data_IF_645211591734
#
_entry.id   IF_645211591734
#
_cell.length_a   1.000
_cell.length_b   1.000
_cell.length_c   1.000
_cell.angle_alpha   90.00
_cell.angle_beta   90.00
_cell.angle_gamma   90.00
#
_symmetry.space_group_name_H-M   'P 1'
#
loop_
_entity.id
_entity.type
_entity.pdbx_description
1 polymer ?
#
# COMPACT_ATOMS: atom_id res chain seq x y z
N UNK A 1 9.16 -35.24 30.35
CA UNK A 1 9.72 -34.37 29.07
C UNK A 1 8.69 -33.41 28.65
N UNK A 2 9.11 -32.05 29.34
CA UNK A 2 7.81 -31.25 28.78
C UNK A 2 8.68 -30.63 26.95
N UNK A 3 7.44 -30.11 26.04
CA UNK A 3 7.60 -30.19 24.87
C UNK A 3 7.47 -28.47 25.07
N UNK A 4 8.01 -27.22 24.73
CA UNK A 4 7.45 -26.22 24.33
C UNK A 4 6.61 -26.49 23.60
N UNK A 5 5.31 -25.12 24.21
CA UNK A 5 4.17 -25.27 22.75
C UNK A 5 4.41 -23.80 22.19
N UNK A 6 4.80 -24.62 20.39
CA UNK A 6 4.73 -23.29 19.53
C UNK A 6 3.64 -22.28 20.10
N UNK A 7 4.08 -21.05 19.95
CA UNK A 7 3.56 -19.87 20.48
C UNK A 7 2.55 -19.39 18.62
N UNK A 8 1.38 -19.64 18.63
CA UNK A 8 0.43 -19.62 17.53
C UNK A 8 0.48 -18.31 16.85
N UNK A 9 1.45 -18.35 15.50
CA UNK A 9 1.51 -17.07 14.59
C UNK A 9 0.11 -17.22 14.02
N UNK A 10 -0.95 -16.16 14.06
CA UNK A 10 -1.96 -16.18 13.71
C UNK A 10 -1.67 -15.23 12.42
N UNK A 11 -1.73 -15.96 11.31
CA UNK A 11 -2.40 -16.21 10.21
C UNK A 11 -3.48 -15.20 9.85
N UNK A 12 -4.02 -13.82 9.67
CA UNK A 12 -5.05 -13.31 9.19
C UNK A 12 -4.96 -13.50 7.89
N UNK A 13 -5.20 -14.40 6.97
CA UNK A 13 -5.34 -14.41 5.69
C UNK A 13 -7.13 -13.86 5.12
N UNK A 14 -7.15 -12.57 4.67
CA UNK A 14 -8.15 -11.77 4.04
C UNK A 14 -8.22 -12.37 2.74
N UNK A 15 -9.36 -13.50 2.64
CA UNK A 15 -9.34 -14.49 1.53
C UNK A 15 -10.85 -13.65 1.01
N UNK A 16 -10.98 -13.33 -0.32
CA UNK A 16 -11.68 -12.54 -1.38
C UNK A 16 -12.51 -13.90 -1.45
N UNK A 17 -13.84 -13.83 -1.10
CA UNK A 17 -15.30 -14.86 -1.08
C UNK A 17 -16.12 -14.03 -0.44
N UNK A 18 -17.13 -13.79 -0.86
CA UNK A 18 -18.81 -13.48 -0.78
C UNK A 18 -19.85 -14.22 0.23
N UNK A 19 -20.12 -12.90 1.05
CA UNK A 19 -21.55 -12.52 2.21
C UNK A 19 -20.97 -12.19 3.46
N UNK A 20 -21.50 -11.41 3.78
CA UNK A 20 -21.43 -10.84 5.28
C UNK A 20 -22.01 -11.40 6.50
N UNK A 21 -21.77 -11.47 7.22
CA UNK A 21 -22.46 -11.16 8.75
C UNK A 21 -21.58 -10.44 9.73
N UNK A 22 -21.66 -10.06 10.32
CA UNK A 22 -21.11 -8.83 11.55
C UNK A 22 -21.35 -9.28 12.76
N UNK A 23 -20.64 -9.92 13.50
CA UNK A 23 -20.56 -10.42 14.88
C UNK A 23 -19.45 -10.08 15.57
N UNK A 24 -19.69 -9.76 17.01
CA UNK A 24 -19.02 -9.54 17.56
C UNK A 24 -17.54 -9.86 18.23
N UNK A 25 -16.70 -9.39 18.36
CA UNK A 25 -15.06 -10.21 18.48
C UNK A 25 -15.29 -10.38 19.66
N UNK A 26 -14.98 -12.14 19.95
CA UNK A 26 -14.53 -12.66 21.41
C UNK A 26 -13.78 -13.74 20.96
N UNK A 27 -12.78 -14.44 20.92
CA UNK A 27 -12.00 -15.85 20.46
C UNK A 27 -12.48 -15.78 18.91
N UNK A 28 -12.23 -15.01 18.39
CA UNK A 28 -12.23 -15.70 16.71
C UNK A 28 -11.09 -17.06 16.48
N UNK A 29 -12.01 -18.27 15.83
CA UNK A 29 -10.98 -19.41 15.54
C UNK A 29 -10.36 -18.62 14.31
N UNK A 30 -8.97 -19.12 14.14
CA UNK A 30 -8.03 -19.54 12.88
C UNK A 30 -8.88 -19.58 11.70
N UNK A 31 -8.21 -18.95 10.80
CA UNK A 31 -9.14 -19.07 9.75
C UNK A 31 -10.35 -18.54 9.47
N UNK A 32 -11.22 -17.65 10.27
CA UNK A 32 -12.72 -17.29 10.10
C UNK A 32 -12.27 -15.68 9.43
N UNK A 33 -13.46 -15.67 8.12
CA UNK A 33 -13.42 -14.50 7.19
C UNK A 33 -14.12 -13.45 8.50
N UNK A 34 -13.17 -12.13 8.58
CA UNK A 34 -13.64 -10.96 9.67
C UNK A 34 -14.81 -10.18 8.45
N UNK A 35 -14.08 -9.70 7.47
CA UNK A 35 -15.10 -9.16 6.02
C UNK A 35 -13.95 -9.33 4.97
N UNK A 36 -15.16 -8.66 3.79
CA UNK A 36 -14.59 -9.05 2.49
C UNK A 36 -14.69 -6.72 1.83
N UNK A 37 -13.66 -7.14 1.28
CA UNK A 37 -13.82 -5.59 -0.22
C UNK A 37 -13.83 -6.38 -1.52
N UNK A 38 -15.54 -5.06 -1.51
CA UNK A 38 -15.36 -5.28 -3.17
C UNK A 38 -15.28 -4.05 -3.53
N UNK A 39 -13.75 -4.49 -3.88
CA UNK A 39 -12.97 -3.79 -4.80
C UNK A 39 -11.94 -4.16 -5.95
N UNK A 40 -11.86 -3.72 -7.17
CA UNK A 40 -10.59 -4.50 -7.75
C UNK A 40 -9.07 -4.28 -7.19
N UNK A 41 -8.59 -4.89 -6.36
CA UNK A 41 -6.96 -4.61 -5.89
C UNK A 41 -5.91 -4.62 -6.28
N UNK A 42 -5.19 -4.02 -6.88
CA UNK A 42 -3.97 -3.77 -7.27
C UNK A 42 -2.72 -4.39 -6.60
N UNK A 43 -2.80 -4.02 -5.08
CA UNK A 43 -1.66 -4.51 -3.90
C UNK A 43 -2.02 -5.29 -3.19
N UNK A 44 -0.80 -5.48 -2.30
CA UNK A 44 -0.94 -6.57 -1.00
C UNK A 44 -0.97 -5.55 -0.37
N UNK A 45 -1.83 -5.66 0.93
CA UNK A 45 -2.43 -5.11 1.96
C UNK A 45 -1.26 -4.54 2.73
N UNK A 46 -0.89 -3.54 3.69
CA UNK A 46 -0.49 -3.21 4.62
C UNK A 46 -0.73 -2.66 6.09
N UNK A 47 -0.55 -3.10 6.92
CA UNK A 47 -1.39 -2.80 8.24
C UNK A 47 -0.78 -2.07 8.98
N UNK A 48 -1.12 -1.03 9.41
CA UNK A 48 -0.85 0.28 10.67
C UNK A 48 -0.95 -0.55 11.87
N UNK A 49 -0.25 0.00 12.79
CA UNK A 49 0.14 -0.09 14.40
C UNK A 49 -1.33 0.03 14.93
N UNK A 50 -2.20 0.49 14.45
CA UNK A 50 -3.78 0.82 15.12
C UNK A 50 -4.84 -0.28 14.59
N UNK A 51 -4.24 -0.78 13.72
CA UNK A 51 -4.39 -2.07 12.92
C UNK A 51 -5.84 -1.85 11.83
N UNK A 52 -5.15 -0.73 11.46
CA UNK A 52 -5.84 0.00 10.00
C UNK A 52 -4.89 -0.65 8.78
N UNK A 53 -5.63 -1.02 7.89
CA UNK A 53 -5.55 -2.01 6.52
C UNK A 53 -5.62 -1.29 5.46
N UNK A 54 -4.19 -0.60 4.72
CA UNK A 54 -4.50 -0.11 4.01
C UNK A 54 -4.02 -0.73 2.32
N UNK A 55 -4.55 -0.32 1.42
CA UNK A 55 -4.47 -1.17 -0.07
C UNK A 55 -4.79 -0.15 -1.44
N UNK A 56 -3.63 -0.47 -2.38
CA UNK A 56 -4.18 0.40 -3.38
C UNK A 56 -4.85 -0.57 -4.67
N UNK A 57 -6.05 0.23 -5.46
CA UNK A 57 -7.14 -0.15 -6.62
C UNK A 57 -6.84 0.15 -7.20
N UNK A 58 -6.71 -0.90 -8.56
CA UNK A 58 -6.95 -0.74 -10.11
C UNK A 58 -7.01 0.88 -10.37
N UNK A 59 -6.67 1.88 -11.30
CA UNK A 59 -7.96 2.74 -11.63
C UNK A 59 -8.42 2.04 -13.15
N UNK A 60 -9.68 3.26 -13.39
CA UNK A 60 -10.46 2.77 -14.36
C UNK A 60 -11.99 1.98 -13.97
N UNK A 61 -12.09 1.93 -12.56
CA UNK A 61 -13.04 1.26 -12.36
C UNK A 61 -13.90 2.02 -11.31
N UNK A 62 -15.07 2.49 -11.39
CA UNK A 62 -16.03 2.82 -10.11
C UNK A 62 -17.00 1.77 -10.17
N UNK A 63 -17.08 1.80 -8.71
CA UNK A 63 -18.24 1.38 -8.10
C UNK A 63 -19.79 1.91 -8.12
N UNK A 64 -20.74 1.99 -8.63
CA UNK A 64 -21.96 2.05 -8.02
C UNK A 64 -22.52 0.86 -7.03
N UNK A 65 -22.71 1.94 -5.44
CA UNK A 65 -23.76 1.36 -5.05
C UNK A 65 -24.68 1.36 -5.05
N UNK A 66 -25.85 0.28 -5.48
CA UNK A 66 -27.32 0.29 -5.49
C UNK A 66 -27.56 -0.73 -3.93
N UNK A 67 -28.56 -0.16 -3.44
CA UNK A 67 -29.06 -0.91 -2.09
C UNK A 67 -27.90 -1.58 -1.21
N UNK A 68 -26.85 -0.76 -0.86
CA UNK A 68 -26.00 -1.64 0.21
C UNK A 68 -25.23 -2.62 -0.63
N UNK A 69 -25.58 -2.95 -1.62
CA UNK A 69 -24.53 -4.43 -2.30
C UNK A 69 -23.74 -3.80 -3.60
N UNK A 70 -22.72 -3.68 -3.20
CA UNK A 70 -21.57 -3.03 -4.40
C UNK A 70 -21.63 -4.38 -5.36
N UNK A 71 -22.95 -4.40 -6.63
CA UNK A 71 -22.69 -5.35 -7.22
C UNK A 71 -22.57 -4.92 -8.67
N UNK A 72 -21.83 -3.95 -9.28
CA UNK A 72 -21.65 -3.91 -10.72
C UNK A 72 -20.67 -2.49 -10.32
N UNK A 73 -19.13 -2.68 -11.32
CA UNK A 73 -17.74 -2.76 -11.02
C UNK A 73 -18.56 -2.31 -12.89
N UNK A 74 -18.16 -0.53 -12.89
CA UNK A 74 -17.82 0.12 -14.43
C UNK A 74 -16.95 0.68 -14.26
N UNK A 75 -15.99 0.35 -15.75
CA UNK A 75 -15.42 1.61 -16.00
C UNK A 75 -15.27 2.67 -16.46
N UNK A 76 -14.42 3.45 -15.25
CA UNK A 76 -14.94 5.02 -15.27
C UNK A 76 -14.63 5.75 -16.68
N UNK A 77 -15.65 6.90 -17.15
CA UNK A 77 -15.42 7.54 -17.86
C UNK A 77 -13.60 7.88 -18.52
N UNK A 78 -13.81 8.46 -19.34
CA UNK A 78 -12.45 8.91 -19.89
C UNK A 78 -12.09 9.91 -19.47
N UNK A 79 -10.63 10.17 -18.73
CA UNK A 79 -10.00 11.74 -17.87
C UNK A 79 -10.36 11.04 -15.99
N UNK A 80 -11.60 9.69 -15.90
CA UNK A 80 -11.87 9.96 -14.07
C UNK A 80 -11.06 8.47 -13.40
N UNK A 81 -10.11 7.83 -14.70
CA UNK A 81 -9.48 6.41 -14.60
C UNK A 81 -8.20 6.78 -13.38
N UNK A 82 -8.15 6.69 -12.38
CA UNK A 82 -7.63 6.84 -11.28
C UNK A 82 -6.93 5.65 -9.95
N UNK A 83 -5.97 5.39 -10.18
CA UNK A 83 -5.91 4.42 -8.84
C UNK A 83 -6.03 5.19 -7.30
N UNK A 84 -6.39 4.24 -6.59
CA UNK A 84 -6.57 4.85 -5.47
C UNK A 84 -6.13 4.20 -3.97
N UNK A 85 -5.67 4.47 -3.10
CA UNK A 85 -5.55 3.79 -1.74
C UNK A 85 -6.52 4.05 -0.63
N UNK A 86 -7.03 3.01 0.04
CA UNK A 86 -7.96 2.98 0.98
C UNK A 86 -7.73 2.81 2.33
N UNK A 87 -7.80 3.62 3.37
CA UNK A 87 -7.50 2.74 4.43
C UNK A 87 -8.75 2.66 4.95
N UNK A 88 -8.80 1.09 5.74
CA UNK A 88 -9.93 0.03 5.81
C UNK A 88 -9.41 -0.05 7.63
N UNK A 89 -10.74 -0.26 8.30
CA UNK A 89 -10.63 -0.80 9.77
C UNK A 89 -10.77 -2.02 9.30
N UNK A 90 -9.56 -2.33 10.38
CA UNK A 90 -9.35 -4.11 10.25
C UNK A 90 -10.03 -4.88 10.87
N UNK A 91 -10.71 -4.36 11.99
CA UNK A 91 -11.85 -5.49 12.50
C UNK A 91 -13.35 -5.21 11.84
N UNK A 92 -13.56 -4.42 11.10
CA UNK A 92 -15.08 -3.85 10.25
C UNK A 92 -14.73 -4.11 8.74
N UNK A 93 -13.90 -3.95 8.51
CA UNK A 93 -13.81 -3.79 6.61
C UNK A 93 -14.65 -2.04 6.26
N UNK A 94 -14.62 -1.52 7.63
CA UNK A 94 -15.06 -0.09 6.80
C UNK A 94 -14.29 0.78 6.76
N UNK A 95 -14.32 1.61 5.40
CA UNK A 95 -13.52 2.44 5.05
C UNK A 95 -13.69 3.88 5.87
N UNK A 96 -12.43 3.87 6.35
CA UNK A 96 -11.55 5.15 6.92
C UNK A 96 -11.56 6.20 6.07
N UNK A 97 -10.66 6.00 5.32
CA UNK A 97 -10.59 7.43 4.30
C UNK A 97 -10.35 7.14 2.60
N UNK A 98 -9.66 7.40 1.83
CA UNK A 98 -9.91 7.27 0.63
C UNK A 98 -9.08 8.54 -0.17
N UNK A 99 -7.30 8.05 -1.01
CA UNK A 99 -6.69 9.02 -1.65
C UNK A 99 -6.75 9.03 -3.00
N UNK A 100 -6.72 9.85 -3.89
CA UNK A 100 -6.72 9.80 -5.07
C UNK A 100 -5.03 9.84 -5.79
N UNK A 101 -4.54 8.81 -6.31
CA UNK A 101 -3.41 8.24 -6.45
C UNK A 101 -3.11 9.12 -8.27
N UNK A 102 -4.47 8.91 -8.97
CA UNK A 102 -4.18 8.56 -10.15
C UNK A 102 -3.26 7.42 -10.68
N UNK A 103 -3.14 7.51 -12.18
CA UNK A 103 -2.52 6.58 -12.43
C UNK A 103 -3.26 5.47 -13.03
N UNK A 104 -2.29 4.24 -13.22
CA UNK A 104 -3.10 2.87 -13.57
C UNK A 104 -3.53 2.05 -12.51
N UNK A 105 -2.01 1.92 -11.71
CA UNK A 105 -2.56 1.27 -10.47
C UNK A 105 -1.89 1.83 -8.66
N UNK A 106 -2.68 1.51 -7.95
CA UNK A 106 -2.04 1.91 -6.64
C UNK A 106 -1.16 0.77 -6.00
N UNK A 107 0.68 1.07 -5.96
CA UNK A 107 1.26 0.10 -5.39
C UNK A 107 1.46 -0.27 -4.08
N UNK A 108 1.78 -1.36 -3.76
CA UNK A 108 1.65 -1.67 -1.80
C UNK A 108 2.05 -0.44 -1.52
N UNK A 109 1.79 -0.34 -0.47
CA UNK A 109 1.90 0.53 0.43
C UNK A 109 2.88 0.46 1.49
N UNK A 110 4.08 1.05 2.04
CA UNK A 110 4.49 1.12 3.45
C UNK A 110 4.28 1.92 4.69
N UNK A 111 4.57 1.69 5.51
CA UNK A 111 3.73 2.25 7.02
C UNK A 111 5.08 2.43 7.29
N UNK A 112 5.22 3.83 7.70
CA UNK A 112 6.51 3.99 8.80
C UNK A 112 6.07 3.92 10.42
N UNK A 113 7.02 3.94 11.07
CA UNK A 113 6.72 3.54 12.55
C UNK A 113 5.81 4.84 12.99
N UNK A 114 5.88 6.01 12.15
CA UNK A 114 4.76 7.24 13.13
C UNK A 114 3.19 6.94 12.04
N UNK A 115 3.35 6.02 11.36
CA UNK A 115 2.23 5.62 10.78
C UNK A 115 2.05 6.51 9.86
N UNK A 116 2.70 6.85 8.75
CA UNK A 116 2.86 7.50 7.54
C UNK A 116 2.69 6.81 6.22
N UNK A 117 1.82 7.00 5.84
CA UNK A 117 1.74 5.91 4.77
C UNK A 117 2.62 6.20 3.17
N UNK A 118 3.35 5.68 2.72
CA UNK A 118 4.05 5.98 1.94
C UNK A 118 3.92 5.08 0.81
N UNK A 119 3.34 5.63 -0.78
CA UNK A 119 2.43 5.13 -1.51
C UNK A 119 2.81 5.70 -2.84
N UNK A 120 3.07 5.08 -4.06
CA UNK A 120 2.57 5.91 -5.59
C UNK A 120 1.83 5.47 -6.34
N UNK A 121 2.12 5.78 -7.26
CA UNK A 121 0.71 4.88 -8.35
C UNK A 121 2.03 4.10 -9.71
N UNK A 122 1.55 3.16 -9.85
CA UNK A 122 2.25 2.70 -11.78
C UNK A 122 2.08 3.98 -12.32
N UNK A 123 2.97 3.86 -13.36
CA UNK A 123 2.63 4.70 -14.72
C UNK A 123 2.85 6.59 -14.57
N UNK A 124 3.01 7.16 -13.32
CA UNK A 124 3.23 8.23 -13.01
C UNK A 124 4.40 8.17 -11.81
N UNK A 125 5.43 9.53 -12.43
CA UNK A 125 6.72 9.78 -11.92
C UNK A 125 6.38 10.59 -10.64
N UNK A 126 5.52 9.94 -9.52
CA UNK A 126 4.93 10.43 -8.27
C UNK A 126 5.31 9.47 -6.87
N UNK A 127 5.50 10.17 -5.85
CA UNK A 127 4.98 9.22 -4.94
C UNK A 127 4.69 10.30 -3.39
N UNK A 128 4.15 9.36 -3.18
CA UNK A 128 3.35 10.32 -1.65
C UNK A 128 3.60 9.94 -0.25
N UNK A 129 3.41 10.62 0.57
CA UNK A 129 3.24 10.59 2.31
C UNK A 129 2.30 11.00 2.40
N UNK A 130 1.08 10.07 3.32
CA UNK A 130 0.05 9.96 3.56
C UNK A 130 -0.27 10.70 5.32
N UNK A 131 -0.88 11.08 5.84
CA UNK A 131 -1.13 10.59 6.93
C UNK A 131 -2.39 9.82 7.03
N UNK A 132 -1.66 8.83 8.02
CA UNK A 132 -2.16 7.37 7.78
C UNK A 132 -3.78 7.44 8.80
N UNK A 133 -3.47 8.50 9.37
CA UNK A 133 -5.50 8.12 10.46
C UNK A 133 -6.27 9.53 9.50
N UNK A 134 -5.84 10.12 8.86
CA UNK A 134 -6.72 11.52 7.92
C UNK A 134 -6.57 11.08 6.35
N UNK A 135 -5.58 10.46 5.90
CA UNK A 135 -5.31 10.42 4.38
C UNK A 135 -4.90 11.83 3.87
N UNK A 136 -4.84 12.74 4.29
CA UNK A 136 -4.23 13.99 4.48
C UNK A 136 -2.56 13.81 3.70
N UNK A 137 -2.57 14.50 2.55
CA UNK A 137 -1.35 14.30 2.06
C UNK A 137 0.02 15.37 2.86
N UNK A 138 1.26 14.62 3.28
CA UNK A 138 1.79 15.18 3.81
C UNK A 138 3.40 15.55 3.06
N UNK A 139 3.36 15.15 1.94
CA UNK A 139 4.45 16.04 0.86
C UNK A 139 4.39 14.77 -0.39
N UNK A 140 5.03 15.50 -1.48
CA UNK A 140 4.65 14.62 -2.71
C UNK A 140 6.77 14.60 -3.04
N UNK A 141 6.60 13.67 -4.07
CA UNK A 141 8.27 13.73 -4.71
C UNK A 141 7.84 13.67 -5.94
N UNK A 142 8.21 14.03 -6.52
CA UNK A 142 8.14 14.12 -8.22
C UNK A 142 9.79 13.58 -8.78
N UNK A 143 9.71 12.94 -9.84
CA UNK A 143 10.95 12.52 -10.56
C UNK A 143 11.11 12.80 -11.89
N UNK A 144 11.93 12.95 -12.89
CA UNK A 144 11.37 13.42 -14.39
C UNK A 144 11.42 11.93 -14.93
N UNK A 145 11.10 11.88 -15.99
CA UNK A 145 10.83 10.95 -16.54
C UNK A 145 11.52 10.39 -17.50
N UNK A 146 12.54 9.14 -17.20
CA UNK A 146 13.22 8.20 -18.15
C UNK A 146 11.91 7.45 -18.84
N UNK A 147 12.25 6.50 -19.76
CA UNK A 147 11.03 5.80 -20.44
C UNK A 147 10.90 4.89 -19.58
N UNK A 148 9.73 4.37 -18.88
CA UNK A 148 8.85 3.09 -18.49
C UNK A 148 8.95 2.93 -17.47
N UNK A 149 8.55 4.23 -16.52
CA UNK A 149 7.91 4.06 -15.06
C UNK A 149 7.40 2.98 -14.89
N UNK A 150 8.15 1.94 -14.14
CA UNK A 150 7.62 1.09 -13.34
C UNK A 150 7.89 1.84 -11.44
N UNK A 151 7.43 2.29 -11.07
CA UNK A 151 7.69 2.38 -9.66
C UNK A 151 7.56 1.13 -8.96
N UNK A 152 8.50 0.86 -8.07
CA UNK A 152 9.09 -0.46 -7.26
C UNK A 152 8.29 -0.29 -5.69
N UNK A 153 8.19 -1.12 -5.00
CA UNK A 153 7.29 -0.98 -3.71
C UNK A 153 8.35 0.08 -2.57
N UNK A 154 7.89 0.50 -1.95
CA UNK A 154 8.90 1.15 -1.28
C UNK A 154 9.70 0.62 -0.33
N UNK A 155 10.52 1.07 0.29
CA UNK A 155 11.51 0.23 1.37
C UNK A 155 11.57 1.50 2.59
N UNK A 156 11.59 1.36 3.63
CA UNK A 156 11.81 2.33 4.84
C UNK A 156 12.75 1.77 5.35
N UNK A 157 13.64 2.64 5.75
CA UNK A 157 14.93 2.29 6.93
C UNK A 157 14.74 2.42 8.11
N UNK A 158 15.55 2.35 9.47
CA UNK A 158 15.56 1.99 10.92
C UNK A 158 15.67 3.85 10.95
N UNK A 159 16.12 4.33 10.64
CA UNK A 159 16.50 5.78 10.61
C UNK A 159 14.95 6.97 10.09
N UNK A 160 14.01 6.16 9.61
CA UNK A 160 13.18 6.55 9.01
C UNK A 160 13.15 7.35 7.56
N UNK A 161 14.32 6.73 6.95
CA UNK A 161 14.64 7.25 5.20
C UNK A 161 13.57 6.67 4.52
N UNK A 162 13.48 6.64 3.16
CA UNK A 162 12.36 6.23 2.49
C UNK A 162 12.79 5.52 0.96
N UNK A 163 13.33 5.13 1.16
CA UNK A 163 13.51 4.25 -0.39
C UNK A 163 12.71 4.25 -1.69
N UNK A 164 12.71 4.42 -3.08
CA UNK A 164 12.21 3.96 -3.76
C UNK A 164 12.82 3.94 -5.03
N UNK A 165 12.50 2.95 -5.70
CA UNK A 165 13.24 2.70 -7.35
C UNK A 165 12.01 2.89 -8.41
N UNK A 166 13.00 3.95 -9.17
CA UNK A 166 11.95 4.08 -10.29
C UNK A 166 12.27 3.76 -11.80
N UNK A 167 12.50 2.38 -11.99
CA UNK A 167 13.20 1.60 -12.98
C UNK A 167 14.87 1.77 -13.15
N UNK A 168 15.41 2.81 -13.12
CA UNK A 168 16.37 3.27 -13.41
C UNK A 168 17.72 3.75 -12.52
N UNK A 169 16.81 4.32 -11.48
CA UNK A 169 17.40 4.94 -10.69
C UNK A 169 16.75 4.84 -8.60
N UNK A 170 17.61 4.51 -8.11
CA UNK A 170 16.77 4.54 -6.30
C UNK A 170 17.34 6.21 -5.93
N UNK A 171 16.34 6.57 -5.53
CA UNK A 171 16.21 7.66 -4.36
C UNK A 171 15.89 7.37 -3.28
N UNK A 172 16.26 8.37 -2.03
CA UNK A 172 16.39 8.08 -0.91
C UNK A 172 15.96 9.38 0.05
N UNK A 173 14.67 9.45 0.01
CA UNK A 173 14.26 10.43 0.83
C UNK A 173 14.04 10.54 2.41
N UNK A 174 14.49 11.89 2.73
CA UNK A 174 13.62 11.89 4.48
C UNK A 174 12.19 11.69 4.49
N UNK A 175 11.85 10.70 5.26
CA UNK A 175 10.78 10.33 5.13
C UNK A 175 9.66 11.40 6.03
N UNK A 176 10.41 12.59 6.63
CA UNK A 176 9.51 13.39 7.22
C UNK A 176 8.89 14.77 6.52
N UNK A 177 9.94 15.10 5.26
CA UNK A 177 9.69 16.15 4.52
C UNK A 177 9.61 15.66 2.75
N UNK A 178 9.95 14.70 2.62
CA UNK A 178 9.70 14.24 0.82
C UNK A 178 11.07 14.85 0.31
N UNK A 179 12.24 15.37 0.84
CA UNK A 179 13.34 15.89 0.59
C UNK A 179 14.31 14.57 0.27
N UNK A 180 15.16 14.94 -1.32
CA UNK A 180 15.89 14.17 -1.49
C UNK A 180 17.37 13.89 -1.33
N UNK A 181 17.99 12.75 -0.49
CA UNK A 181 18.76 12.66 0.59
C UNK A 181 19.72 11.98 -0.54
N UNK A 182 20.17 11.59 -1.73
CA UNK A 182 20.66 10.96 -2.15
C UNK A 182 19.58 10.13 -3.49
N UNK A 183 20.92 10.11 -4.71
CA UNK A 183 19.92 9.12 -5.32
C UNK A 183 21.22 8.46 -6.27
N UNK A 184 20.83 7.12 -6.92
CA UNK A 184 21.96 6.22 -7.33
C UNK A 184 21.12 5.85 -8.69
N UNK A 185 21.57 5.92 -9.77
CA UNK A 185 21.59 5.23 -11.04
C UNK A 185 22.12 3.98 -11.17
N UNK A 186 21.04 3.10 -11.43
CA UNK A 186 21.37 2.02 -11.75
C UNK A 186 21.88 1.05 -13.14
N UNK A 187 22.14 1.97 -13.90
CA UNK A 187 22.58 1.76 -15.16
C UNK A 187 21.39 1.01 -16.10
N UNK A 188 20.93 0.16 -15.48
CA UNK A 188 20.25 -0.75 -16.05
C UNK A 188 18.76 -0.75 -15.28
N UNK A 189 17.84 -1.02 -15.98
CA UNK A 189 16.59 -1.40 -15.45
C UNK A 189 16.18 -2.17 -14.01
N UNK A 190 15.91 -1.74 -12.81
CA UNK A 190 15.82 -2.21 -11.85
C UNK A 190 14.28 -3.49 -11.98
N UNK A 191 14.09 -4.47 -11.71
CA UNK A 191 13.07 -5.55 -11.51
C UNK A 191 11.98 -6.06 -10.10
N UNK A 192 13.18 -5.93 -9.20
CA UNK A 192 13.40 -6.15 -7.91
C UNK A 192 12.19 -5.07 -7.25
N UNK A 193 11.64 -5.53 -6.04
CA UNK A 193 11.50 -4.63 -4.62
C UNK A 193 12.80 -4.51 -3.97
N UNK A 194 13.30 -3.66 -3.41
CA UNK A 194 14.03 -3.00 -2.60
C UNK A 194 14.16 -3.85 -0.79
N UNK A 195 15.45 -3.92 -0.84
CA UNK A 195 15.49 -4.74 1.14
C UNK A 195 16.56 -3.54 1.40
N UNK A 196 16.46 -3.66 3.13
CA UNK A 196 17.27 -2.66 3.88
C UNK A 196 18.03 -3.48 5.00
N UNK A 197 18.89 -3.70 4.82
CA UNK A 197 19.70 -4.41 5.31
C UNK A 197 20.13 -3.32 7.09
N UNK A 198 19.81 -4.22 8.41
CA UNK A 198 20.13 -3.62 9.98
C UNK A 198 20.97 -2.32 9.76
N UNK A 199 22.08 -2.25 8.96
CA UNK A 199 23.46 -1.60 8.92
C UNK A 199 22.89 -0.57 8.27
N UNK A 200 21.58 -0.24 7.30
CA UNK A 200 21.22 0.65 6.80
C UNK A 200 21.69 0.44 5.05
N UNK A 201 22.21 -0.66 4.76
CA UNK A 201 22.75 -0.97 3.63
C UNK A 201 21.25 -1.52 2.63
N UNK A 202 21.28 -0.74 1.27
CA UNK A 202 20.35 -0.96 0.28
C UNK A 202 20.78 -2.07 -0.67
N UNK A 203 19.58 -2.94 -0.91
CA UNK A 203 19.55 -4.30 -1.45
C UNK A 203 19.00 -4.29 -2.84
N UNK A 204 19.32 -4.54 -3.86
CA UNK A 204 18.27 -4.30 -5.26
C UNK A 204 19.00 -5.36 -6.06
N UNK A 205 17.88 -6.01 -6.71
CA UNK A 205 17.94 -7.01 -8.12
C UNK A 205 17.41 -5.92 -9.28
N UNK A 206 18.37 -6.57 -9.90
CA UNK A 206 18.33 -5.90 -11.41
C UNK A 206 18.68 -6.64 -12.36
#
# INVERSE_FOLDING_TARGET
>A
MNRPLLQNSRLLIALLLVQGIAAGVHGQKPGTLLWKLHHPVASSPAIGTDGTVYIGSFGGWVSTTINKRISNWKRSPPGKSGSSIFALDGKTGKKKWTFDLGGSEGLTPAIGSDGTVYVGPSGKSIFYALDGKTGAKKWEFKWNRGSRNRSMLPAIGGDGTVYIGTGFTVYALDGKTGSNKWEFNLGHQARSTLAIGIDGTVYIGA
#
